data_IF_741885397830
#
_entry.id   IF_741885397830
#
_cell.length_a   1.000
_cell.length_b   1.000
_cell.length_c   1.000
_cell.angle_alpha   90.00
_cell.angle_beta   90.00
_cell.angle_gamma   90.00
#
_symmetry.space_group_name_H-M   'P 1'
#
loop_
_entity.id
_entity.type
_entity.pdbx_description
1 polymer ?
#
# COMPACT_ATOMS: atom_id res chain seq x y z
N UNK A 1 -29.88 -6.89 -5.45
CA UNK A 1 -28.64 -7.58 -5.18
C UNK A 1 -28.31 -9.07 -5.46
N UNK A 2 -29.10 -9.72 -6.46
CA UNK A 2 -28.31 -10.79 -6.71
C UNK A 2 -28.07 -10.86 -7.96
N UNK A 3 -28.62 -9.83 -8.92
CA UNK A 3 -28.45 -8.98 -10.21
C UNK A 3 -26.83 -8.56 -10.31
N UNK A 4 -26.71 -7.89 -9.00
CA UNK A 4 -25.02 -7.04 -8.97
C UNK A 4 -23.72 -8.44 -9.62
N UNK A 5 -23.28 -7.87 -10.16
CA UNK A 5 -21.94 -8.47 -10.44
C UNK A 5 -20.95 -8.67 -9.61
N UNK A 6 -20.44 -7.57 -8.76
CA UNK A 6 -19.57 -7.26 -7.96
C UNK A 6 -19.88 -8.24 -6.67
N UNK A 7 -21.28 -7.98 -6.24
CA UNK A 7 -21.46 -9.04 -5.31
C UNK A 7 -21.63 -10.59 -5.66
N UNK A 8 -22.40 -11.04 -6.79
CA UNK A 8 -22.24 -12.49 -6.84
C UNK A 8 -20.57 -12.58 -7.12
N UNK A 9 -19.54 -11.97 -7.77
CA UNK A 9 -18.11 -12.52 -7.62
C UNK A 9 -17.11 -12.29 -6.27
N UNK A 10 -18.41 -11.90 -5.91
CA UNK A 10 -17.15 -11.48 -4.51
C UNK A 10 -17.70 -12.34 -3.66
N UNK A 11 -18.72 -12.78 -3.39
CA UNK A 11 -19.57 -13.88 -2.47
C UNK A 11 -19.25 -14.81 -2.64
N UNK A 12 -18.87 -15.45 -4.35
CA UNK A 12 -18.66 -17.02 -4.40
C UNK A 12 -17.09 -17.24 -4.08
N UNK A 13 -16.21 -15.89 -4.56
CA UNK A 13 -14.93 -15.85 -3.93
C UNK A 13 -15.27 -15.67 -2.46
N UNK A 14 -15.83 -15.70 -1.88
CA UNK A 14 -15.62 -15.56 0.10
C UNK A 14 -16.21 -17.35 1.00
N UNK A 15 -17.03 -17.70 -0.33
CA UNK A 15 -17.81 -18.71 0.08
C UNK A 15 -18.50 -18.31 1.86
N UNK A 16 -18.10 -19.20 2.56
CA UNK A 16 -18.29 -19.16 3.97
C UNK A 16 -17.44 -18.52 5.01
N UNK A 17 -16.30 -17.73 4.44
CA UNK A 17 -15.22 -17.24 5.44
C UNK A 17 -15.89 -16.37 6.15
N UNK A 18 -16.36 -15.50 5.38
CA UNK A 18 -16.92 -14.71 6.74
C UNK A 18 -18.50 -14.28 6.34
N UNK A 19 -19.54 -13.97 7.63
CA UNK A 19 -21.14 -13.91 7.98
C UNK A 19 -21.18 -12.98 6.08
N UNK A 20 -22.15 -14.14 5.69
CA UNK A 20 -23.05 -13.53 4.24
C UNK A 20 -23.44 -12.09 4.59
N UNK A 21 -24.31 -12.16 6.04
CA UNK A 21 -24.95 -10.89 6.54
C UNK A 21 -24.24 -9.41 6.50
N UNK A 22 -22.39 -9.65 6.73
CA UNK A 22 -21.71 -8.44 7.07
C UNK A 22 -21.71 -8.25 5.10
N UNK A 23 -21.50 -9.43 4.48
CA UNK A 23 -21.16 -9.17 2.61
C UNK A 23 -22.70 -8.65 2.12
N UNK A 24 -23.42 -8.76 2.57
CA UNK A 24 -24.78 -7.88 1.79
C UNK A 24 -24.84 -6.41 2.74
N UNK A 25 -24.78 -6.37 3.57
CA UNK A 25 -24.56 -4.81 4.69
C UNK A 25 -23.56 -4.58 3.76
N UNK A 26 -22.28 -4.82 3.27
CA UNK A 26 -21.20 -4.16 2.81
C UNK A 26 -21.68 -3.78 1.44
N UNK A 27 -22.57 -4.23 0.56
CA UNK A 27 -23.19 -4.30 -0.78
C UNK A 27 -24.75 -3.59 -1.07
N UNK A 28 -25.23 -3.30 0.57
CA UNK A 28 -26.19 -2.75 0.12
C UNK A 28 -25.80 -1.23 1.15
N UNK A 29 -24.84 -0.89 1.30
CA UNK A 29 -24.64 0.39 1.92
C UNK A 29 -25.14 1.55 1.04
N UNK A 30 -25.68 2.76 2.01
CA UNK A 30 -26.07 4.17 1.33
C UNK A 30 -24.79 4.44 0.20
N UNK A 31 -23.62 4.79 0.48
CA UNK A 31 -22.78 5.47 0.13
C UNK A 31 -21.71 4.27 -1.42
N UNK A 32 -22.51 3.24 -1.55
CA UNK A 32 -21.63 2.49 -2.45
C UNK A 32 -22.19 3.17 -3.83
N UNK A 33 -21.04 3.07 -4.90
CA UNK A 33 -21.21 4.18 -5.96
C UNK A 33 -19.83 3.54 -7.18
N UNK A 34 -20.42 3.80 -8.46
CA UNK A 34 -19.49 4.02 -9.13
C UNK A 34 -18.80 5.14 -9.54
N UNK A 35 -17.80 4.96 -9.48
CA UNK A 35 -16.29 5.98 -9.80
C UNK A 35 -16.31 6.23 -11.12
N UNK A 36 -16.90 6.47 -12.31
CA UNK A 36 -16.00 6.61 -13.68
C UNK A 36 -14.84 7.06 -13.98
N UNK A 37 -14.63 7.88 -13.38
CA UNK A 37 -13.43 8.42 -13.32
C UNK A 37 -11.79 7.75 -12.86
N UNK A 38 -12.03 6.37 -12.24
CA UNK A 38 -11.55 5.72 -12.03
C UNK A 38 -10.44 4.87 -13.07
N UNK A 39 -11.67 4.30 -14.04
CA UNK A 39 -11.16 3.90 -15.26
C UNK A 39 -10.21 4.94 -15.92
N UNK A 40 -10.12 5.90 -16.31
CA UNK A 40 -9.64 6.86 -16.63
C UNK A 40 -8.19 7.32 -16.20
N UNK A 41 -7.94 7.23 -15.24
CA UNK A 41 -6.78 7.05 -13.95
C UNK A 41 -6.09 6.08 -14.47
N UNK A 42 -6.23 4.59 -14.77
CA UNK A 42 -5.93 3.86 -14.91
C UNK A 42 -5.10 3.98 -16.49
N UNK A 43 -5.23 4.69 -17.66
CA UNK A 43 -4.91 5.02 -18.52
C UNK A 43 -3.84 6.02 -18.85
N UNK A 44 -3.25 6.28 -17.47
CA UNK A 44 -2.19 7.26 -17.42
C UNK A 44 -1.30 7.14 -16.42
N UNK A 45 -0.45 6.49 -16.06
CA UNK A 45 0.81 5.71 -15.13
C UNK A 45 2.16 6.91 -15.71
N UNK A 46 2.21 7.37 -14.40
CA UNK A 46 3.63 8.01 -13.89
C UNK A 46 4.65 7.34 -14.29
N UNK A 47 4.71 5.98 -14.07
CA UNK A 47 6.08 5.02 -14.35
C UNK A 47 6.50 4.60 -15.79
N UNK A 48 5.31 4.80 -16.34
CA UNK A 48 5.81 4.85 -17.93
C UNK A 48 6.55 6.08 -18.62
N UNK A 49 6.77 7.12 -17.75
CA UNK A 49 7.43 8.56 -18.25
C UNK A 49 9.17 8.19 -18.22
N UNK A 50 9.76 8.97 -18.80
CA UNK A 50 11.45 8.78 -18.77
C UNK A 50 11.24 9.03 -16.94
N UNK A 51 12.86 8.51 -17.08
CA UNK A 51 13.15 9.01 -15.92
C UNK A 51 13.79 10.28 -15.65
N UNK A 52 14.02 10.94 -16.30
CA UNK A 52 14.37 12.38 -15.82
C UNK A 52 13.09 12.88 -15.71
N UNK A 53 11.68 12.87 -16.32
CA UNK A 53 10.38 13.37 -15.60
C UNK A 53 10.29 12.46 -14.68
N UNK A 54 10.14 11.10 -14.27
CA UNK A 54 9.72 10.78 -13.34
C UNK A 54 10.41 11.53 -11.80
N UNK A 55 11.86 11.36 -12.20
CA UNK A 55 12.16 11.89 -10.95
C UNK A 55 12.37 13.32 -10.56
N UNK A 56 12.05 14.10 -11.77
CA UNK A 56 11.36 15.79 -11.14
C UNK A 56 10.01 15.50 -10.50
N UNK A 57 9.16 14.41 -10.38
CA UNK A 57 7.81 14.45 -9.91
C UNK A 57 8.56 14.13 -8.88
N UNK A 58 9.01 13.25 -8.25
CA UNK A 58 9.41 12.14 -7.07
C UNK A 58 10.25 12.48 -6.44
N UNK A 59 11.63 13.19 -6.67
CA UNK A 59 12.79 13.06 -6.08
C UNK A 59 12.65 14.90 -5.99
N UNK A 60 12.28 15.35 -4.88
CA UNK A 60 12.06 16.78 -4.65
C UNK A 60 12.56 16.87 -2.98
N UNK A 61 13.20 18.40 -3.15
CA UNK A 61 13.47 18.63 -1.74
C UNK A 61 12.56 18.47 -0.56
N UNK A 62 11.47 19.54 -1.12
CA UNK A 62 10.36 19.17 0.37
C UNK A 62 9.92 17.84 0.54
N UNK A 63 10.55 16.36 -0.40
CA UNK A 63 10.14 14.95 0.28
C UNK A 63 11.55 14.70 0.70
N UNK A 64 12.74 15.04 0.33
CA UNK A 64 13.64 15.13 1.17
C UNK A 64 13.91 15.73 2.84
N UNK A 65 13.43 16.41 2.59
CA UNK A 65 13.15 17.71 3.80
C UNK A 65 12.22 16.62 5.30
N UNK A 66 11.11 16.43 4.48
CA UNK A 66 9.96 16.07 5.01
C UNK A 66 10.84 14.33 5.52
N UNK A 67 11.04 13.88 5.05
CA UNK A 67 11.86 12.59 5.03
C UNK A 67 12.70 12.25 6.40
N UNK A 68 13.73 13.76 6.59
CA UNK A 68 14.52 13.45 7.44
C UNK A 68 13.67 13.92 8.74
N UNK A 69 12.76 14.83 8.82
CA UNK A 69 11.88 15.14 9.75
C UNK A 69 11.42 14.31 10.08
N UNK A 70 11.00 13.45 9.32
CA UNK A 70 10.13 12.14 10.25
C UNK A 70 10.74 10.86 10.63
N UNK A 71 12.11 11.18 10.20
CA UNK A 71 13.30 10.10 10.56
C UNK A 71 13.41 10.95 12.28
N UNK A 72 13.63 11.86 12.39
CA UNK A 72 14.08 12.47 13.30
C UNK A 72 12.90 12.57 14.71
N UNK A 73 11.69 12.37 13.33
CA UNK A 73 9.92 12.33 15.30
C UNK A 73 10.07 10.81 15.21
N UNK A 74 10.41 9.89 14.69
CA UNK A 74 10.03 8.80 14.85
C UNK A 74 11.04 7.72 15.03
N UNK A 75 12.55 8.35 15.27
CA UNK A 75 13.91 7.84 15.28
C UNK A 75 13.82 6.59 16.02
N UNK A 76 12.97 6.62 17.10
CA UNK A 76 13.22 5.23 17.92
C UNK A 76 12.20 4.07 17.34
N UNK A 77 11.27 4.15 16.76
CA UNK A 77 10.18 3.62 16.50
C UNK A 77 11.57 2.65 14.95
N UNK A 78 11.73 3.42 13.96
CA UNK A 78 11.82 3.36 13.08
C UNK A 78 13.11 2.15 12.95
N UNK A 79 13.94 2.96 13.68
CA UNK A 79 15.69 2.13 14.59
C UNK A 79 15.29 0.95 14.90
N UNK A 80 14.18 0.29 15.50
CA UNK A 80 13.67 -0.69 16.26
C UNK A 80 12.72 -1.45 15.19
N UNK A 81 11.92 -1.12 14.44
CA UNK A 81 11.35 -1.73 12.92
C UNK A 81 12.42 -2.33 12.43
N UNK A 82 13.47 -1.19 12.13
CA UNK A 82 14.52 -1.51 10.95
C UNK A 82 15.25 -2.97 11.47
N UNK A 83 15.63 -2.53 12.76
CA UNK A 83 16.74 -3.70 13.82
C UNK A 83 15.50 -5.13 13.60
N UNK A 84 14.38 -4.98 13.74
CA UNK A 84 14.04 -6.27 13.73
C UNK A 84 13.93 -7.17 12.46
N UNK A 85 13.65 -6.02 11.72
CA UNK A 85 13.44 -7.13 10.38
C UNK A 85 14.73 -7.04 9.51
N UNK A 86 16.12 -6.40 10.23
CA UNK A 86 16.98 -6.56 9.71
C UNK A 86 16.78 -5.69 8.40
N UNK A 87 16.49 -4.70 8.06
CA UNK A 87 16.27 -4.03 6.91
C UNK A 87 17.37 -2.33 6.81
N UNK A 88 17.51 -1.75 6.14
CA UNK A 88 17.69 -0.13 5.91
C UNK A 88 16.57 0.54 6.83
N UNK A 89 17.01 1.30 7.77
CA UNK A 89 15.76 2.38 7.72
C UNK A 89 15.41 3.74 6.84
N UNK A 90 16.29 3.79 6.56
CA UNK A 90 16.24 4.82 5.45
C UNK A 90 15.38 4.39 4.28
N UNK A 91 15.31 3.11 3.60
CA UNK A 91 14.51 2.26 2.90
C UNK A 91 12.88 2.43 3.29
N UNK A 92 12.40 2.25 5.03
CA UNK A 92 11.79 1.87 5.07
C UNK A 92 11.09 3.20 4.94
N UNK A 93 11.76 4.47 5.75
CA UNK A 93 11.06 5.92 5.45
C UNK A 93 10.91 6.55 4.53
N UNK A 94 11.78 6.14 3.06
CA UNK A 94 11.52 6.39 1.89
C UNK A 94 10.67 5.70 1.40
N UNK A 95 9.88 4.57 1.34
CA UNK A 95 8.73 4.18 1.27
C UNK A 95 7.51 4.59 1.59
N UNK A 96 7.59 4.78 3.35
CA UNK A 96 6.47 5.41 3.93
C UNK A 96 6.28 7.26 3.32
N UNK A 97 7.37 8.04 2.81
CA UNK A 97 7.38 9.03 2.05
C UNK A 97 6.68 9.09 0.64
N UNK A 98 6.84 7.71 0.06
CA UNK A 98 6.54 7.80 -1.58
C UNK A 98 5.44 7.61 -1.45
N UNK A 99 4.70 6.52 -0.79
CA UNK A 99 3.45 5.82 -0.31
C UNK A 99 1.92 7.11 -0.18
N UNK A 100 2.62 7.70 0.88
CA UNK A 100 1.97 8.55 1.97
C UNK A 100 2.14 9.58 1.61
N UNK A 101 3.68 10.30 1.16
CA UNK A 101 3.62 11.41 1.94
C UNK A 101 3.89 11.69 3.36
N UNK A 102 4.20 10.59 4.03
CA UNK A 102 4.49 10.53 5.53
C UNK A 102 3.18 11.01 6.50
N UNK A 103 1.97 9.83 5.40
CA UNK A 103 0.17 10.19 6.07
C UNK A 103 -0.38 11.05 5.92
N UNK A 104 0.20 12.14 4.96
CA UNK A 104 -0.18 13.34 4.80
C UNK A 104 -1.41 13.04 3.34
N UNK A 105 -1.31 12.18 2.45
CA UNK A 105 -2.19 11.91 1.01
C UNK A 105 -2.28 9.74 1.50
N UNK A 106 -3.60 9.87 1.82
CA UNK A 106 -3.85 8.46 1.55
C UNK A 106 -5.53 7.67 1.13
N UNK A 107 -6.03 9.21 1.15
CA UNK A 107 -7.58 8.44 0.67
C UNK A 107 -7.81 9.28 -0.46
N UNK A 108 -8.28 8.81 -1.43
CA UNK A 108 -9.29 9.61 -2.56
C UNK A 108 -10.57 8.91 -2.55
N UNK A 109 -10.82 7.32 -2.06
CA UNK A 109 -11.95 6.82 -2.25
C UNK A 109 -12.03 5.75 -1.67
N UNK A 110 -13.31 5.28 -0.82
CA UNK A 110 -13.23 4.30 -0.23
C UNK A 110 -12.55 2.78 -1.19
N UNK A 111 -11.71 2.23 -0.46
CA UNK A 111 -11.57 0.63 -0.95
C UNK A 111 -12.11 -0.11 -1.42
N UNK A 112 -13.28 -0.14 -0.85
CA UNK A 112 -14.99 -0.96 -1.54
C UNK A 112 -15.41 -0.11 -2.72
N UNK A 113 -15.32 1.47 -2.90
CA UNK A 113 -16.02 1.89 -4.34
C UNK A 113 -15.29 1.77 -5.21
N UNK A 114 -13.66 1.57 -4.88
CA UNK A 114 -12.29 1.75 -5.90
C UNK A 114 -12.46 0.43 -6.48
N UNK A 115 -12.88 -0.97 -5.81
CA UNK A 115 -12.67 -1.86 -6.21
C UNK A 115 -14.09 -2.93 -6.77
N UNK A 116 -15.07 -2.54 -6.18
CA UNK A 116 -16.64 -2.01 -7.24
C UNK A 116 -16.62 -1.81 -8.34
N UNK A 117 -16.05 -0.25 -8.35
CA UNK A 117 -16.31 0.53 -9.74
C UNK A 117 -15.32 -0.24 -10.58
N UNK A 118 -13.97 -0.63 -10.33
CA UNK A 118 -13.35 -1.94 -11.59
C UNK A 118 -13.80 -2.77 -11.64
N UNK A 119 -15.16 -3.75 -10.60
CA UNK A 119 -15.37 -5.09 -11.54
C UNK A 119 -16.11 -4.75 -11.96
N UNK A 120 -16.99 -3.39 -12.26
CA UNK A 120 -18.33 -2.81 -13.15
C UNK A 120 -17.74 -2.58 -14.62
N UNK A 121 -16.41 -1.29 -14.10
CA UNK A 121 -16.09 -0.46 -15.37
C UNK A 121 -15.01 -0.88 -16.21
N UNK A 122 -14.22 -2.04 -15.89
CA UNK A 122 -12.96 -2.50 -16.43
C UNK A 122 -13.03 -4.17 -16.03
N UNK A 123 -13.42 -4.75 -17.42
CA UNK A 123 -14.27 -6.26 -17.99
C UNK A 123 -12.36 -6.86 -17.40
N UNK A 124 -11.54 -6.25 -18.25
CA UNK A 124 -10.38 -7.01 -17.73
C UNK A 124 -9.57 -6.84 -16.47
N UNK A 125 -10.21 -6.13 -15.62
CA UNK A 125 -9.59 -6.55 -14.34
C UNK A 125 -10.33 -7.16 -12.85
N UNK A 126 -12.00 -6.97 -13.41
CA UNK A 126 -13.05 -7.75 -12.94
C UNK A 126 -12.48 -8.68 -11.98
N UNK A 127 -11.82 -9.63 -12.51
CA UNK A 127 -11.81 -11.20 -11.70
C UNK A 127 -10.59 -10.93 -10.88
N UNK A 128 -9.59 -9.72 -10.77
CA UNK A 128 -8.79 -9.39 -9.99
C UNK A 128 -9.26 -8.66 -8.86
N UNK A 129 -10.07 -7.46 -9.26
CA UNK A 129 -10.71 -6.75 -8.30
C UNK A 129 -11.82 -7.29 -7.28
N UNK A 130 -12.68 -8.50 -7.86
CA UNK A 130 -13.61 -8.97 -6.90
C UNK A 130 -12.80 -9.98 -5.86
N UNK A 131 -11.26 -10.70 -6.61
CA UNK A 131 -10.49 -10.93 -5.76
C UNK A 131 -9.93 -10.14 -4.33
N UNK A 132 -9.01 -9.42 -4.90
CA UNK A 132 -9.04 -8.02 -3.85
C UNK A 132 -9.83 -7.34 -3.04
N UNK A 133 -11.60 -7.30 -3.79
CA UNK A 133 -12.24 -7.30 -2.51
C UNK A 133 -13.03 -7.98 -1.76
N UNK A 134 -12.84 -9.79 -2.08
CA UNK A 134 -13.11 -10.41 -1.08
C UNK A 134 -12.05 -10.03 0.18
N UNK A 135 -10.54 -9.96 -0.35
CA UNK A 135 -9.64 -10.13 0.80
C UNK A 135 -9.72 -9.16 1.31
N UNK A 136 -10.17 -7.96 1.24
CA UNK A 136 -10.72 -6.68 1.79
C UNK A 136 -11.70 -6.54 2.75
N UNK A 137 -12.44 -7.15 1.96
CA UNK A 137 -13.94 -7.66 2.86
C UNK A 137 -13.36 -8.77 4.06
N UNK A 138 -12.51 -9.42 4.30
CA UNK A 138 -11.97 -10.53 5.14
C UNK A 138 -11.29 -9.87 6.27
N UNK A 139 -10.55 -8.69 5.69
CA UNK A 139 -9.92 -8.11 6.75
C UNK A 139 -10.68 -7.20 7.51
N UNK A 140 -11.25 -6.70 7.30
CA UNK A 140 -12.21 -5.67 7.63
C UNK A 140 -13.43 -6.16 8.72
N UNK A 141 -13.43 -7.28 8.53
CA UNK A 141 -14.76 -7.82 8.91
C UNK A 141 -14.14 -8.70 10.31
N UNK A 142 -12.49 -9.39 10.52
CA UNK A 142 -11.82 -9.98 11.25
C UNK A 142 -11.38 -8.26 12.14
N UNK A 143 -10.76 -7.56 11.71
CA UNK A 143 -10.37 -6.44 12.14
C UNK A 143 -11.19 -5.34 12.69
N UNK A 144 -12.81 -5.86 12.59
CA UNK A 144 -14.03 -4.99 13.11
C UNK A 144 -14.03 -3.53 12.58
N UNK A 145 -13.96 -3.26 11.29
CA UNK A 145 -13.91 -2.29 10.29
C UNK A 145 -15.19 -2.19 9.75
N UNK A 146 -15.56 -0.98 9.13
CA UNK A 146 -16.75 -0.23 8.52
C UNK A 146 -15.70 -0.84 7.23
N UNK A 147 -15.90 -1.52 6.04
CA UNK A 147 -15.15 -1.39 4.59
C UNK A 147 -15.54 -0.29 3.92
N UNK A 148 -16.28 0.61 4.27
CA UNK A 148 -17.08 2.06 3.75
C UNK A 148 -16.11 3.24 4.07
N UNK A 149 -15.04 2.93 5.49
CA UNK A 149 -14.33 4.39 6.01
C UNK A 149 -13.21 3.81 5.60
N UNK A 150 -12.77 3.08 4.98
CA UNK A 150 -11.09 2.50 5.14
C UNK A 150 -11.07 2.71 3.32
N UNK A 151 -10.36 4.87 3.53
CA UNK A 151 -9.98 5.54 2.15
C UNK A 151 -8.71 4.33 1.59
N UNK A 152 -8.77 4.59 0.43
CA UNK A 152 -7.38 4.63 -0.34
C UNK A 152 -7.46 5.07 -1.85
N UNK A 153 -6.46 4.71 -2.36
CA UNK A 153 -6.35 4.95 -3.63
C UNK A 153 -7.12 4.71 -4.62
N UNK A 154 -7.40 5.08 -6.48
CA UNK A 154 -8.15 4.52 -7.46
C UNK A 154 -7.66 3.14 -7.45
N UNK A 155 -6.82 2.81 -7.76
CA UNK A 155 -6.37 0.79 -7.57
C UNK A 155 -6.88 -0.08 -6.71
N UNK A 156 -7.49 0.64 -5.54
CA UNK A 156 -7.59 0.22 -4.22
C UNK A 156 -6.23 -0.19 -3.81
N UNK A 157 -5.47 0.51 -3.13
CA UNK A 157 -4.38 0.26 -2.49
C UNK A 157 -4.27 1.09 -1.36
N UNK A 158 -4.40 0.78 -0.15
CA UNK A 158 -4.83 1.19 1.03
C UNK A 158 -3.53 1.82 2.09
N UNK A 159 -4.35 2.69 2.93
CA UNK A 159 -3.41 3.10 4.55
C UNK A 159 -2.05 3.69 3.90
N UNK A 160 -0.95 3.91 4.84
CA UNK A 160 -0.01 5.00 4.48
C UNK A 160 1.01 4.14 4.28
N UNK A 161 1.24 2.39 3.98
CA UNK A 161 2.01 1.86 3.00
C UNK A 161 1.32 1.61 1.36
N UNK A 162 -0.05 2.32 1.52
CA UNK A 162 -0.37 1.65 -0.11
C UNK A 162 -0.08 0.49 -0.45
N UNK A 163 -0.95 -0.54 0.34
CA UNK A 163 -0.87 -2.25 0.19
C UNK A 163 -1.83 -2.60 -0.41
N UNK A 164 -2.43 -3.32 -1.49
CA UNK A 164 -3.22 -3.62 -2.07
C UNK A 164 -4.30 -4.93 -1.12
N UNK A 165 -5.48 -4.73 -0.92
CA UNK A 165 -5.47 -5.93 0.24
C UNK A 165 -5.37 -7.55 0.56
N UNK A 166 -5.16 -8.57 -0.60
CA UNK A 166 -4.57 -9.19 -0.63
C UNK A 166 -2.72 -9.06 -0.40
N UNK A 167 -2.01 -8.26 -0.47
CA UNK A 167 -1.12 -7.50 -0.08
C UNK A 167 -0.97 -7.56 1.70
N UNK A 168 -1.89 -6.84 1.77
CA UNK A 168 -2.16 -6.35 3.06
C UNK A 168 -2.56 -7.60 4.33
N UNK A 169 -3.08 -7.97 3.84
CA UNK A 169 -3.57 -9.91 4.78
C UNK A 169 -2.28 -10.32 4.81
N UNK A 170 -1.44 -11.04 3.91
CA UNK A 170 -0.28 -11.50 3.47
C UNK A 170 0.98 -10.74 4.50
N UNK A 171 1.32 -9.32 4.34
CA UNK A 171 2.19 -8.92 4.99
C UNK A 171 2.34 -7.94 6.21
N UNK A 172 0.90 -7.09 6.31
CA UNK A 172 0.61 -6.24 7.48
C UNK A 172 0.93 -7.50 8.94
N UNK A 173 1.56 -6.42 9.95
CA UNK A 173 2.13 -6.80 10.98
C UNK A 173 1.23 -5.93 12.18
N UNK A 174 0.87 -6.07 13.08
CA UNK A 174 0.30 -5.64 14.25
C UNK A 174 1.58 -5.81 15.37
N UNK A 175 2.73 -4.29 14.96
CA UNK A 175 4.25 -4.26 15.16
C UNK A 175 3.94 -3.18 17.04
N UNK A 176 2.96 -3.15 17.01
CA UNK A 176 3.21 -2.40 18.65
C UNK A 176 2.21 -3.96 19.58
N UNK A 177 1.40 -4.88 19.07
CA UNK A 177 0.77 -5.79 19.56
C UNK A 177 -0.33 -5.10 20.57
N UNK A 178 -1.21 -4.15 19.80
CA UNK A 178 -2.52 -3.89 20.36
C UNK A 178 -3.21 -4.82 19.79
N UNK A 179 -3.69 -5.72 18.86
CA UNK A 179 -4.10 -6.58 18.87
C UNK A 179 -5.09 -6.55 18.01
N UNK A 180 -4.68 -5.62 16.83
CA UNK A 180 -5.42 -4.88 15.45
C UNK A 180 -4.13 -4.38 14.22
N UNK A 181 -4.57 -4.48 13.22
CA UNK A 181 -3.44 -4.57 12.14
C UNK A 181 -4.06 -3.04 11.61
N UNK A 182 -3.33 -1.94 12.31
CA UNK A 182 -3.60 -0.45 11.58
C UNK A 182 -2.95 -0.10 10.42
N UNK A 183 -3.96 0.40 9.40
CA UNK A 183 -2.99 0.41 8.04
C UNK A 183 -2.60 2.26 8.25
N UNK A 184 -3.09 2.73 9.31
CA UNK A 184 -2.41 4.06 9.50
C UNK A 184 -1.43 4.22 10.66
N UNK A 185 -1.24 3.58 11.06
CA UNK A 185 -0.93 3.39 12.41
C UNK A 185 0.76 2.89 12.42
N UNK A 186 1.80 4.14 12.71
CA UNK A 186 3.01 4.43 11.87
C UNK A 186 3.65 2.91 12.61
N UNK A 187 3.55 2.57 14.17
CA UNK A 187 4.18 1.36 14.20
C UNK A 187 3.98 -0.16 13.25
N UNK A 188 2.66 -0.22 12.78
CA UNK A 188 1.99 -1.69 12.08
C UNK A 188 2.68 -1.03 10.76
N UNK A 189 2.75 0.57 10.26
CA UNK A 189 2.74 0.49 8.80
C UNK A 189 4.14 0.49 8.58
N UNK A 190 5.19 0.71 9.46
CA UNK A 190 6.26 0.79 9.05
C UNK A 190 6.86 -1.07 9.43
N UNK A 191 6.39 -1.60 10.37
CA UNK A 191 6.70 -3.02 10.32
C UNK A 191 6.44 -3.93 8.87
N UNK A 192 4.91 -3.68 8.61
CA UNK A 192 4.45 -4.23 7.54
C UNK A 192 5.22 -3.62 6.17
N UNK A 193 5.66 -2.57 5.89
CA UNK A 193 7.03 -2.27 4.89
C UNK A 193 8.01 -2.96 5.19
N UNK A 194 8.61 -3.01 6.70
CA UNK A 194 10.04 -3.66 6.31
C UNK A 194 9.60 -5.67 6.27
N UNK A 195 8.55 -5.84 6.88
CA UNK A 195 8.14 -7.21 6.38
C UNK A 195 8.01 -7.79 5.18
N UNK A 196 6.87 -6.82 4.74
CA UNK A 196 7.27 -7.11 2.90
C UNK A 196 8.21 -6.65 2.57
N UNK A 197 9.16 -6.32 2.58
CA UNK A 197 10.71 -6.11 2.13
C UNK A 197 11.21 -7.57 2.46
N UNK A 198 11.35 -8.24 3.60
CA UNK A 198 11.94 -9.31 3.57
C UNK A 198 11.65 -10.53 3.22
N UNK A 199 9.97 -10.33 3.11
CA UNK A 199 9.17 -11.21 2.58
C UNK A 199 9.57 -11.56 0.89
N UNK A 200 10.15 -10.53 0.64
CA UNK A 200 10.19 -10.33 -1.08
C UNK A 200 11.94 -10.22 -1.46
N UNK A 201 12.45 -11.01 -0.47
CA UNK A 201 14.10 -11.16 -1.18
C UNK A 201 15.13 -10.24 -0.31
N UNK A 202 14.48 -9.04 0.46
CA UNK A 202 15.79 -8.55 0.95
C UNK A 202 16.47 -9.24 1.81
N UNK A 203 17.83 -9.47 1.48
CA UNK A 203 18.83 -10.62 2.56
C UNK A 203 18.42 -9.57 4.12
N UNK A 204 19.01 -10.26 4.77
CA UNK A 204 18.86 -9.68 6.11
C UNK A 204 20.59 -9.09 6.76
N UNK A 205 20.57 -7.39 6.45
CA UNK A 205 21.35 -6.60 6.87
C UNK A 205 21.79 -6.47 5.35
N UNK A 206 21.39 -6.60 4.53
CA UNK A 206 22.27 -6.42 3.13
C UNK A 206 22.15 -5.21 2.47
N UNK A 207 23.58 -4.63 1.84
CA UNK A 207 24.31 -3.35 1.73
C UNK A 207 23.95 -4.04 0.08
N UNK A 208 23.79 -4.37 -0.60
CA UNK A 208 23.41 -4.87 -2.14
C UNK A 208 22.91 -4.12 -2.77
N UNK A 209 22.77 -2.86 -2.83
CA UNK A 209 22.03 -1.72 -3.37
C UNK A 209 22.15 -1.87 -5.21
N UNK A 210 22.58 -2.75 -5.96
CA UNK A 210 23.07 -2.89 -7.02
C UNK A 210 22.21 -2.99 -7.77
N UNK A 211 21.88 -2.49 -9.30
CA UNK A 211 20.87 -3.01 -9.77
C UNK A 211 21.00 -4.40 -10.23
N UNK A 212 19.41 -5.39 -10.15
CA UNK A 212 19.24 -6.51 -9.55
C UNK A 212 19.99 -6.88 -8.63
N UNK A 213 20.49 -6.69 -7.60
CA UNK A 213 20.72 -6.92 -6.53
C UNK A 213 19.35 -6.90 -5.64
N UNK A 214 19.46 -7.49 -4.00
CA UNK A 214 18.07 -7.98 -3.99
C UNK A 214 17.60 -7.19 -3.05
N UNK A 215 18.18 -6.09 -2.59
CA UNK A 215 17.66 -4.65 -2.37
C UNK A 215 16.52 -4.10 -3.46
N UNK A 216 17.70 -3.86 -4.73
CA UNK A 216 16.55 -3.66 -5.67
C UNK A 216 15.24 -4.53 -6.48
N UNK A 217 15.57 -5.23 -5.98
CA UNK A 217 14.18 -6.64 -6.08
C UNK A 217 13.15 -6.73 -5.35
N UNK A 218 13.61 -6.59 -3.98
CA UNK A 218 12.58 -6.30 -3.04
C UNK A 218 12.16 -5.08 -3.00
N UNK A 219 12.48 -4.40 -3.26
CA UNK A 219 11.96 -2.49 -3.89
C UNK A 219 10.73 -2.87 -4.75
N UNK A 220 11.41 -3.61 -6.08
CA UNK A 220 11.10 -3.61 -7.33
C UNK A 220 9.65 -4.38 -7.20
N UNK A 221 9.22 -5.52 -6.02
CA UNK A 221 8.39 -6.36 -5.31
C UNK A 221 6.92 -5.37 -5.21
N UNK A 222 7.18 -4.37 -4.68
CA UNK A 222 6.76 -3.36 -3.84
C UNK A 222 5.57 -2.57 -5.30
N UNK A 223 6.96 -1.90 -6.32
CA UNK A 223 5.90 -1.30 -6.97
C UNK A 223 6.98 -2.07 -8.86
N UNK A 224 6.08 -2.69 -9.30
CA UNK A 224 6.85 -3.04 -10.59
C UNK A 224 7.47 -1.93 -11.45
N UNK A 225 8.48 -1.51 -11.31
CA UNK A 225 8.70 -0.02 -11.98
C UNK A 225 10.44 0.07 -11.93
N UNK A 226 10.91 0.17 -12.37
CA UNK A 226 12.45 0.63 -12.57
C UNK A 226 12.70 1.99 -12.01
N UNK A 227 11.55 2.97 -12.36
CA UNK A 227 11.54 4.62 -12.01
C UNK A 227 11.46 4.24 -10.65
N UNK A 228 10.09 3.27 -10.00
CA UNK A 228 9.95 3.24 -8.63
C UNK A 228 11.25 3.19 -7.91
N UNK A 229 12.16 2.04 -8.17
CA UNK A 229 12.59 1.89 -7.27
C UNK A 229 14.10 2.31 -7.18
N UNK A 230 14.43 2.98 -8.66
CA UNK A 230 15.37 3.97 -8.60
C UNK A 230 15.25 5.50 -8.15
N UNK A 231 13.68 5.77 -7.90
CA UNK A 231 13.46 7.18 -7.07
C UNK A 231 13.70 6.67 -5.38
N UNK A 232 13.10 5.31 -5.07
CA UNK A 232 13.30 4.87 -3.75
C UNK A 232 14.99 5.54 -3.33
N UNK A 233 16.07 4.46 -4.23
CA UNK A 233 16.99 4.23 -3.96
C UNK A 233 18.00 5.63 -3.79
N UNK A 234 17.32 6.67 -4.46
CA UNK A 234 17.91 7.99 -4.63
C UNK A 234 17.37 8.74 -3.25
N UNK A 235 16.21 8.88 -3.28
CA UNK A 235 15.72 9.62 -2.00
C UNK A 235 16.18 8.97 -0.77
N UNK A 236 16.47 7.50 -0.45
CA UNK A 236 17.19 6.56 0.59
C UNK A 236 18.58 7.30 0.72
N UNK A 237 19.33 7.69 -0.26
CA UNK A 237 20.26 8.73 -0.21
C UNK A 237 20.38 9.79 0.16
N UNK A 238 19.52 10.83 -0.25
CA UNK A 238 19.90 12.04 0.26
C UNK A 238 18.88 12.22 1.38
N UNK A 239 18.22 11.76 2.17
CA UNK A 239 16.92 11.84 3.42
C UNK A 239 18.47 11.38 4.29
N UNK A 240 19.33 9.87 4.15
CA UNK A 240 20.08 9.37 5.13
C UNK A 240 21.22 10.90 4.91
N UNK A 241 21.66 11.54 3.82
CA UNK A 241 22.92 12.78 3.78
C UNK A 241 22.10 13.46 4.67
N UNK A 242 21.08 14.00 4.54
CA UNK A 242 20.36 14.80 5.43
C UNK A 242 20.25 14.53 6.77
N UNK A 243 20.02 13.90 7.29
CA UNK A 243 20.22 13.58 8.69
C UNK A 243 21.52 13.01 9.26
N UNK A 244 22.55 13.17 8.66
CA UNK A 244 23.91 12.14 8.96
C UNK A 244 25.01 13.91 9.00
N UNK A 245 24.16 15.02 8.53
CA UNK A 245 24.63 15.79 8.51
C UNK A 245 24.14 16.89 10.03
#
# INVERSE_FOLDING_TARGET
>A
MNDDLAYRMVAEKLGDAIPGAFVREAFTHDELKIHKEIAERFARPYEKKTWGEYRKLFVKESRIAAGAKFYKQNQKLITTVAKEYKVDPFIVVTIAGIESNYGAHHSQFSVFNALYTQIHEMPRRSKWASKELAEFLKYCFNDHLDPQEIGGSYAGAFGYGQFIPSSFTRYSVDFNEDGVRQPYSWPDVLGSIANYLRRNGYTSNSNNYDKNGDIWKAIYAYNHADNYVMAVLELTKEIRARVTQ
#
